data_IF_469155849012
#
_entry.id   IF_469155849012
#
_cell.length_a   1.000
_cell.length_b   1.000
_cell.length_c   1.000
_cell.angle_alpha   90.00
_cell.angle_beta   90.00
_cell.angle_gamma   90.00
#
_symmetry.space_group_name_H-M   'P 1'
#
loop_
_entity.id
_entity.type
_entity.pdbx_description
1 polymer ?
#
# COMPACT_ATOMS: atom_id res chain seq x y z
N UNK A 1 -8.34 5.75 5.57
CA UNK A 1 -9.14 4.79 4.33
C UNK A 1 -9.60 5.70 3.36
N UNK A 2 -10.22 6.34 3.80
CA UNK A 2 -11.61 7.55 2.80
C UNK A 2 -10.61 8.09 1.80
N UNK A 3 -9.24 8.23 1.84
CA UNK A 3 -8.34 8.93 0.84
C UNK A 3 -7.55 7.94 -0.10
N UNK A 4 -7.94 6.80 0.10
CA UNK A 4 -7.07 5.73 -0.92
C UNK A 4 -8.45 5.21 -1.44
N UNK A 5 -9.53 4.93 -0.86
CA UNK A 5 -11.06 4.76 -1.71
C UNK A 5 -10.95 5.83 -2.60
N UNK A 6 -11.04 6.70 -2.50
CA UNK A 6 -11.42 8.38 -3.28
C UNK A 6 -10.37 8.20 -4.66
N UNK A 7 -9.30 7.79 -4.48
CA UNK A 7 -8.22 7.80 -5.17
C UNK A 7 -8.17 6.53 -6.60
N UNK A 8 -8.43 5.26 -5.85
CA UNK A 8 -8.51 4.17 -6.65
C UNK A 8 -9.87 4.05 -7.05
N UNK A 9 -11.20 4.69 -6.72
CA UNK A 9 -12.00 5.10 -7.54
C UNK A 9 -12.16 5.86 -8.88
N UNK A 10 -11.00 6.79 -8.29
CA UNK A 10 -10.90 7.69 -9.61
C UNK A 10 -10.20 7.28 -10.72
N UNK A 11 -8.64 6.36 -10.30
CA UNK A 11 -8.10 5.63 -11.11
C UNK A 11 -8.76 4.70 -12.00
N UNK A 12 -9.57 3.82 -11.61
CA UNK A 12 -10.54 2.97 -12.04
C UNK A 12 -11.14 3.33 -13.15
N UNK A 13 -11.98 4.30 -12.28
CA UNK A 13 -13.27 5.18 -12.96
C UNK A 13 -13.32 6.05 -13.93
N UNK A 14 -12.05 7.21 -13.74
CA UNK A 14 -11.78 7.93 -14.63
C UNK A 14 -10.71 8.06 -15.17
N UNK A 15 -9.29 7.40 -14.78
CA UNK A 15 -8.14 7.59 -15.02
C UNK A 15 -7.22 6.46 -15.54
N UNK A 16 -7.43 5.61 -15.43
CA UNK A 16 -6.19 4.65 -15.90
C UNK A 16 -7.21 3.47 -16.39
N UNK A 17 -8.26 2.93 -15.33
CA UNK A 17 -9.27 1.94 -15.64
C UNK A 17 -10.46 2.21 -16.66
N UNK A 18 -10.31 3.48 -17.20
CA UNK A 18 -11.14 3.87 -18.59
C UNK A 18 -10.35 2.75 -20.04
N UNK A 19 -9.13 3.24 -19.64
CA UNK A 19 -8.53 2.03 -21.25
C UNK A 19 -8.52 0.40 -20.37
N UNK A 20 -8.67 -0.06 -19.18
CA UNK A 20 -8.85 -1.37 -18.16
C UNK A 20 -10.33 -1.73 -17.59
N UNK A 21 -11.40 -1.54 -18.13
CA UNK A 21 -12.64 -1.26 -17.46
C UNK A 21 -13.15 -2.66 -16.92
N UNK A 22 -12.02 -4.10 -17.09
CA UNK A 22 -12.46 -4.91 -16.38
C UNK A 22 -11.94 -5.27 -14.42
N UNK A 23 -10.75 -3.95 -14.29
CA UNK A 23 -11.07 -3.95 -12.71
C UNK A 23 -12.15 -3.10 -12.15
N UNK A 24 -12.37 -2.33 -12.80
CA UNK A 24 -13.88 -1.62 -12.41
C UNK A 24 -15.25 -3.18 -12.10
N UNK A 25 -15.30 -3.76 -13.03
CA UNK A 25 -16.21 -5.09 -13.45
C UNK A 25 -15.55 -5.98 -12.05
N UNK A 26 -14.13 -5.97 -11.63
CA UNK A 26 -14.22 -6.89 -10.86
C UNK A 26 -14.11 -6.54 -9.30
N UNK A 27 -14.18 -5.51 -9.29
CA UNK A 27 -14.16 -4.40 -7.86
C UNK A 27 -15.75 -4.75 -7.58
N UNK A 28 -16.84 -4.17 -8.21
CA UNK A 28 -18.38 -4.23 -8.48
C UNK A 28 -18.84 -5.81 -8.00
N UNK A 29 -18.08 -6.95 -8.82
CA UNK A 29 -18.36 -8.64 -8.57
C UNK A 29 -17.89 -9.22 -7.24
N UNK A 30 -16.74 -8.60 -6.87
CA UNK A 30 -16.44 -8.38 -5.66
C UNK A 30 -17.04 -7.80 -4.40
N UNK A 31 -17.69 -6.43 -4.67
CA UNK A 31 -18.89 -5.68 -3.72
C UNK A 31 -19.98 -6.75 -4.02
N UNK A 32 -20.38 -7.48 -4.44
CA UNK A 32 -21.65 -8.42 -4.38
C UNK A 32 -21.65 -9.42 -3.88
N UNK A 33 -20.53 -10.03 -3.94
CA UNK A 33 -20.10 -11.41 -3.07
C UNK A 33 -18.79 -10.99 -2.24
N UNK A 34 -18.04 -10.68 -1.50
CA UNK A 34 -16.72 -10.21 -0.82
C UNK A 34 -16.41 -12.03 -0.25
N UNK A 35 -15.55 -12.70 -1.01
CA UNK A 35 -15.34 -13.70 -0.43
C UNK A 35 -13.46 -14.15 -0.92
N UNK A 36 -13.12 -14.37 -0.70
CA UNK A 36 -11.46 -14.87 -0.57
C UNK A 36 -10.68 -15.16 -2.04
N UNK A 37 -11.80 -16.40 -2.41
CA UNK A 37 -11.87 -16.61 -3.60
C UNK A 37 -12.38 -15.52 -4.93
N UNK A 38 -13.44 -14.35 -4.49
CA UNK A 38 -13.70 -13.32 -5.35
C UNK A 38 -12.05 -12.60 -5.47
N UNK A 39 -11.47 -11.91 -4.16
CA UNK A 39 -10.39 -11.18 -4.09
C UNK A 39 -9.45 -11.50 -4.71
N UNK A 40 -9.03 -12.90 -4.66
CA UNK A 40 -7.98 -13.39 -5.72
C UNK A 40 -7.66 -13.97 -7.10
N UNK A 41 -9.13 -13.62 -7.60
CA UNK A 41 -9.18 -14.79 -8.30
C UNK A 41 -9.14 -12.99 -9.94
N UNK A 42 -8.13 -13.78 -10.94
CA UNK A 42 -7.95 -13.43 -12.04
C UNK A 42 -8.64 -13.46 -13.33
N UNK A 43 -9.23 -12.58 -14.02
CA UNK A 43 -10.32 -12.94 -15.35
C UNK A 43 -8.99 -12.97 -16.47
N UNK A 44 -9.29 -14.50 -16.86
CA UNK A 44 -9.02 -15.28 -17.62
C UNK A 44 -9.90 -14.00 -19.33
N UNK A 45 -9.12 -13.50 -20.35
CA UNK A 45 -9.38 -13.52 -21.69
C UNK A 45 -10.35 -14.31 -22.04
N UNK A 46 -11.72 -14.33 -22.16
CA UNK A 46 -13.01 -15.32 -22.78
C UNK A 46 -11.56 -16.19 -23.86
N UNK A 47 -11.32 -17.55 -23.48
CA UNK A 47 -10.98 -18.37 -24.38
C UNK A 47 -12.02 -18.53 -25.70
N UNK A 48 -11.54 -17.98 -26.65
CA UNK A 48 -11.86 -18.15 -28.14
C UNK A 48 -10.79 -19.10 -28.30
N UNK A 49 -11.55 -20.42 -28.15
CA UNK A 49 -10.93 -21.98 -28.60
C UNK A 49 -9.69 -21.77 -29.25
N UNK A 50 -8.63 -21.78 -29.40
CA UNK A 50 -7.27 -22.16 -30.41
C UNK A 50 -5.85 -22.44 -29.33
N UNK A 51 -5.75 -23.55 -30.00
CA UNK A 51 -4.36 -24.34 -29.38
C UNK A 51 -3.48 -23.69 -29.14
N UNK A 52 -2.51 -24.38 -27.92
CA UNK A 52 -1.09 -24.55 -28.07
C UNK A 52 -0.02 -23.50 -28.58
N UNK A 53 0.15 -22.67 -27.81
CA UNK A 53 1.13 -21.89 -28.03
C UNK A 53 1.60 -20.79 -27.24
N UNK A 54 2.76 -21.17 -26.09
CA UNK A 54 3.22 -20.03 -25.30
C UNK A 54 2.18 -18.74 -24.64
N UNK A 55 1.62 -18.81 -24.00
CA UNK A 55 0.88 -18.00 -23.10
C UNK A 55 1.04 -16.78 -23.25
N UNK A 56 1.37 -15.98 -23.95
CA UNK A 56 1.58 -14.11 -23.66
C UNK A 56 0.61 -13.86 -23.85
N UNK A 57 -0.57 -14.20 -23.25
CA UNK A 57 -2.14 -13.66 -23.38
C UNK A 57 -1.66 -12.28 -21.94
N UNK A 58 -2.30 -11.01 -22.29
CA UNK A 58 -2.02 -10.10 -21.06
C UNK A 58 -2.81 -10.72 -19.75
N UNK A 59 -2.61 -11.12 -18.64
CA UNK A 59 -3.04 -11.73 -17.43
C UNK A 59 -3.76 -10.24 -16.73
N UNK A 60 -5.08 -10.37 -16.27
CA UNK A 60 -6.01 -9.35 -15.87
C UNK A 60 -5.81 -9.35 -14.70
N UNK A 61 -5.47 -8.37 -13.85
CA UNK A 61 -5.55 -8.08 -12.41
C UNK A 61 -6.70 -8.32 -11.71
N UNK A 62 -6.22 -8.70 -10.52
CA UNK A 62 -7.30 -9.48 -9.48
C UNK A 62 -7.72 -8.02 -8.44
N UNK A 63 -8.60 -8.09 -7.25
CA UNK A 63 -8.90 -6.97 -6.74
C UNK A 63 -7.99 -6.94 -6.30
N UNK A 64 -7.24 -7.93 -5.67
CA UNK A 64 -6.17 -7.55 -4.54
C UNK A 64 -5.63 -6.91 -5.20
N UNK A 65 -4.65 -7.77 -6.21
CA UNK A 65 -3.57 -6.74 -6.78
C UNK A 65 -4.09 -5.62 -6.94
N UNK A 66 -5.30 -5.27 -7.49
CA UNK A 66 -5.36 -3.50 -7.90
C UNK A 66 -5.93 -2.97 -6.86
N UNK A 67 -6.18 -3.21 -5.23
CA UNK A 67 -6.25 -2.54 -4.21
C UNK A 67 -4.54 -2.60 -3.64
N UNK A 68 -4.24 -3.27 -3.37
CA UNK A 68 -2.19 -3.33 -2.70
C UNK A 68 -1.70 -2.16 -3.88
N UNK A 69 -1.87 -1.82 -5.17
CA UNK A 69 -1.38 -1.27 -6.10
C UNK A 69 -1.79 0.58 -5.45
N UNK A 70 -2.85 0.42 -5.80
CA UNK A 70 -3.66 1.67 -4.71
C UNK A 70 -3.09 1.93 -3.54
N UNK A 71 -2.66 0.72 -2.34
CA UNK A 71 -1.73 1.04 -1.09
C UNK A 71 -0.48 1.53 -1.49
N UNK A 72 0.18 0.86 -2.44
CA UNK A 72 1.70 1.25 -2.72
C UNK A 72 1.92 2.66 -2.90
N UNK A 73 0.71 3.28 -4.14
CA UNK A 73 0.58 4.72 -4.96
C UNK A 73 0.41 5.59 -3.74
N UNK A 74 -0.96 5.07 -2.77
CA UNK A 74 -1.52 6.08 -2.13
C UNK A 74 -1.65 5.52 -0.71
N UNK A 75 -0.59 5.46 0.15
CA UNK A 75 -0.17 5.04 1.49
C UNK A 75 -1.01 5.78 2.34
N UNK A 76 -1.90 5.38 3.23
CA UNK A 76 -2.16 5.91 4.57
C UNK A 76 -1.13 6.87 5.45
N UNK A 77 -0.04 6.35 5.19
CA UNK A 77 1.12 6.77 6.20
C UNK A 77 2.07 7.26 5.70
N UNK A 78 2.47 8.33 6.00
CA UNK A 78 3.83 8.94 4.99
C UNK A 78 4.98 8.79 5.64
N UNK A 79 5.12 8.65 6.81
CA UNK A 79 6.29 8.24 7.62
C UNK A 79 6.08 7.25 8.58
N UNK A 80 6.90 6.03 8.46
CA UNK A 80 6.65 5.11 9.94
C UNK A 80 8.27 5.68 10.69
N UNK A 81 8.05 6.10 12.31
CA UNK A 81 9.18 7.03 12.90
C UNK A 81 9.23 5.35 14.13
N UNK A 82 10.82 5.37 14.45
CA UNK A 82 10.97 4.66 15.19
C UNK A 82 12.06 4.78 16.08
N UNK A 83 11.77 4.74 17.54
CA UNK A 83 13.13 4.68 18.53
C UNK A 83 13.79 4.14 18.16
N UNK A 84 15.47 4.52 18.61
CA UNK A 84 16.62 3.44 18.86
C UNK A 84 17.54 3.87 20.21
N UNK A 85 17.64 3.45 20.92
CA UNK A 85 18.82 3.32 21.57
C UNK A 85 20.32 2.86 21.05
N UNK A 86 21.16 3.95 20.82
CA UNK A 86 22.40 3.67 20.25
C UNK A 86 23.49 3.50 21.61
N UNK A 87 23.54 3.68 22.52
CA UNK A 87 24.61 3.33 23.64
C UNK A 87 25.39 4.15 23.76
N UNK A 88 26.19 4.84 24.33
CA UNK A 88 26.83 5.72 24.26
C UNK A 88 28.28 4.52 24.60
N UNK A 89 28.36 4.13 23.32
CA UNK A 89 30.17 3.36 23.13
C UNK A 89 29.64 2.29 21.99
N UNK A 90 29.36 2.89 20.86
CA UNK A 90 29.70 2.34 19.61
C UNK A 90 30.33 3.11 18.90
N UNK A 91 31.58 2.80 19.42
CA UNK A 91 32.82 3.58 18.10
C UNK A 91 32.54 2.78 16.90
N UNK A 92 32.64 3.89 15.57
CA UNK A 92 31.79 3.23 14.44
C UNK A 92 33.28 1.98 13.90
N UNK A 93 32.71 1.10 14.20
CA UNK A 93 33.31 0.02 12.79
C UNK A 93 32.95 0.09 11.65
N UNK A 94 33.90 0.24 11.06
CA UNK A 94 33.61 0.77 9.49
C UNK A 94 33.17 -1.17 8.65
N UNK A 95 31.66 -0.94 9.15
CA UNK A 95 31.53 -2.09 8.07
C UNK A 95 31.55 -1.97 6.59
N UNK A 96 32.50 -3.10 6.29
CA UNK A 96 32.34 -3.28 4.74
C UNK A 96 30.98 -4.21 4.64
N UNK A 97 31.22 -3.89 3.21
CA UNK A 97 29.69 -4.23 2.38
C UNK A 97 29.11 -5.74 2.52
N UNK A 98 30.29 -6.41 2.98
CA UNK A 98 30.40 -7.67 3.26
C UNK A 98 29.41 -8.81 4.41
N UNK A 99 29.24 -8.04 5.05
CA UNK A 99 28.30 -8.86 6.47
C UNK A 99 26.98 -8.88 6.42
N UNK A 100 26.08 -8.78 5.08
CA UNK A 100 24.78 -8.75 4.83
C UNK A 100 24.22 -10.08 4.67
N UNK A 101 25.18 -11.02 4.28
CA UNK A 101 24.91 -12.61 4.26
C UNK A 101 24.52 -13.38 5.85
N UNK A 102 24.87 -12.93 6.83
CA UNK A 102 24.54 -13.67 8.06
C UNK A 102 23.93 -13.15 9.10
N UNK A 103 22.46 -11.82 8.43
CA UNK A 103 21.79 -11.26 9.44
C UNK A 103 20.72 -12.27 9.74
N UNK A 104 20.90 -12.59 10.87
CA UNK A 104 19.42 -13.94 11.26
C UNK A 104 19.03 -12.60 12.47
N UNK A 105 17.83 -12.10 11.94
CA UNK A 105 17.11 -11.48 13.07
C UNK A 105 16.55 -11.71 14.31
N UNK A 106 16.43 -13.28 14.20
CA UNK A 106 15.56 -13.69 15.36
C UNK A 106 16.67 -14.26 16.66
N UNK A 107 17.62 -13.99 16.58
CA UNK A 107 19.07 -14.41 17.26
C UNK A 107 19.19 -13.29 18.72
N UNK A 108 18.62 -12.42 18.62
CA UNK A 108 18.54 -11.11 20.13
C UNK A 108 17.58 -11.27 20.84
N UNK A 109 16.36 -12.25 20.48
CA UNK A 109 15.65 -12.62 21.65
C UNK A 109 15.66 -13.37 22.43
N UNK A 110 16.93 -14.21 22.73
CA UNK A 110 17.21 -14.91 23.35
C UNK A 110 18.52 -15.27 24.14
N UNK A 111 18.46 -13.84 25.14
CA UNK A 111 19.85 -13.88 26.02
C UNK A 111 19.23 -13.24 27.63
N UNK A 112 17.55 -12.75 27.36
CA UNK A 112 17.46 -12.35 28.80
C UNK A 112 16.52 -12.87 29.82
N UNK A 113 16.21 -14.14 29.75
CA UNK A 113 16.11 -14.84 31.14
C UNK A 113 16.69 -16.22 31.49
N UNK A 114 17.55 -15.23 32.45
CA UNK A 114 17.74 -16.30 33.32
C UNK A 114 18.27 -15.18 35.31
N UNK A 115 17.36 -15.73 35.99
CA UNK A 115 17.37 -14.87 37.29
C UNK A 115 18.57 -15.62 37.48
N UNK A 116 19.51 -14.84 38.42
CA UNK A 116 20.17 -14.81 39.44
C UNK A 116 20.39 -13.18 40.17
N UNK A 117 19.99 -13.05 41.45
CA UNK A 117 19.99 -11.91 41.83
C UNK A 117 21.33 -12.10 42.70
N UNK A 118 21.62 -10.59 42.46
CA UNK A 118 22.74 -10.75 43.93
C UNK A 118 22.39 -9.71 44.96
N UNK A 119 22.22 -10.43 45.96
CA UNK A 119 21.77 -9.93 47.49
C UNK A 119 22.84 -8.88 47.46
N UNK A 120 22.15 -7.61 48.48
CA UNK A 120 23.22 -6.81 48.98
C UNK A 120 24.08 -6.07 48.61
N UNK A 121 23.94 -4.48 47.92
CA UNK A 121 24.62 -3.61 47.92
C UNK A 121 23.96 -1.98 48.58
N UNK A 122 24.14 -1.46 49.50
CA UNK A 122 23.37 -0.34 49.20
C UNK A 122 23.97 1.19 48.61
N UNK A 123 23.12 1.32 47.21
CA UNK A 123 23.56 2.19 46.66
C UNK A 123 23.15 3.53 46.54
N UNK A 124 23.66 4.45 48.19
CA UNK A 124 23.50 5.55 47.88
C UNK A 124 22.20 6.25 46.86
N UNK A 125 21.68 6.95 47.59
CA UNK A 125 20.23 7.73 47.16
C UNK A 125 20.82 8.75 47.09
N UNK A 126 21.69 9.10 46.06
CA UNK A 126 21.86 10.33 45.26
C UNK A 126 20.65 10.78 44.74
N UNK A 127 19.58 11.37 44.73
CA UNK A 127 18.69 12.53 43.91
C UNK A 127 19.22 12.01 42.28
N UNK A 128 18.58 11.15 41.53
CA UNK A 128 18.20 11.25 40.13
C UNK A 128 17.15 12.36 39.88
N UNK A 129 18.12 13.06 38.69
CA UNK A 129 17.20 14.01 37.99
C UNK A 129 16.40 13.54 37.76
N UNK A 130 15.17 13.84 37.53
CA UNK A 130 14.00 13.63 36.79
C UNK A 130 13.97 13.84 35.44
N UNK A 131 14.82 15.41 35.24
CA UNK A 131 15.10 15.45 34.03
C UNK A 131 16.33 14.96 33.04
N UNK A 132 17.04 13.91 33.39
CA UNK A 132 18.22 13.42 32.68
C UNK A 132 17.40 12.12 31.93
N UNK A 133 16.77 12.61 30.80
CA UNK A 133 16.57 11.79 29.93
C UNK A 133 17.44 11.14 29.28
N UNK A 134 17.86 9.76 29.33
CA UNK A 134 19.03 8.90 28.45
C UNK A 134 19.14 9.67 26.98
N UNK A 135 19.98 10.48 26.93
CA UNK A 135 20.67 11.11 25.55
C UNK A 135 20.61 10.40 23.88
N UNK A 136 20.85 9.35 24.86
CA UNK A 136 21.10 7.78 23.67
C UNK A 136 20.14 7.55 22.25
N UNK A 137 19.00 8.13 22.93
CA UNK A 137 17.34 7.90 22.21
C UNK A 137 17.80 8.19 20.78
N UNK A 138 17.64 8.34 19.81
CA UNK A 138 17.44 8.52 18.15
C UNK A 138 16.19 8.05 17.53
N UNK A 139 15.47 9.30 16.93
CA UNK A 139 14.18 8.65 16.39
C UNK A 139 14.82 8.89 14.43
N UNK A 140 14.54 7.53 14.46
CA UNK A 140 14.66 7.74 12.61
C UNK A 140 13.08 7.05 11.83
N UNK A 141 12.95 8.01 10.82
CA UNK A 141 11.88 8.09 10.33
C UNK A 141 12.16 7.13 8.53
N UNK A 142 11.01 6.40 8.18
CA UNK A 142 11.50 5.87 6.79
C UNK A 142 10.19 6.54 6.01
N UNK A 143 10.79 7.32 4.68
CA UNK A 143 9.98 7.82 4.15
C UNK A 143 9.04 6.39 3.33
N UNK A 144 7.93 6.46 3.54
CA UNK A 144 7.41 5.01 2.99
C UNK A 144 6.80 5.51 1.74
N UNK A 145 6.12 6.63 1.25
CA UNK A 145 6.23 7.55 -0.41
C UNK A 145 7.52 7.24 -1.27
N UNK A 146 8.15 7.69 -0.61
CA UNK A 146 9.77 7.38 -1.30
C UNK A 146 10.19 5.79 -1.43
N UNK A 147 9.90 5.16 -0.38
CA UNK A 147 10.02 3.74 -0.47
C UNK A 147 9.32 3.04 -1.86
N UNK A 148 7.85 2.88 -1.85
CA UNK A 148 6.71 2.62 -2.59
C UNK A 148 7.08 2.67 -3.99
N UNK A 149 8.14 3.63 -4.31
CA UNK A 149 7.68 4.75 -5.49
C UNK A 149 9.24 4.70 -6.02
N UNK A 150 10.54 3.79 -5.19
CA UNK A 150 11.79 3.64 -5.65
C UNK A 150 11.92 2.92 -7.68
N UNK A 151 12.70 3.31 -8.35
CA UNK A 151 12.81 2.84 -9.35
C UNK A 151 13.42 1.37 -9.42
N UNK A 152 13.92 1.76 -8.48
CA UNK A 152 15.21 0.47 -9.15
C UNK A 152 14.17 -0.99 -8.00
N UNK A 153 13.25 -0.93 -7.71
CA UNK A 153 12.52 -1.84 -6.92
C UNK A 153 11.21 -2.08 -7.35
N UNK A 154 10.82 -0.70 -7.95
CA UNK A 154 9.35 -0.89 -8.68
C UNK A 154 8.92 -0.63 -10.00
N UNK A 155 11.19 -0.10 -10.48
CA UNK A 155 10.55 -0.22 -11.94
C UNK A 155 10.44 1.50 -12.42
N UNK A 156 10.64 1.61 -13.79
CA UNK A 156 10.80 2.89 -14.48
C UNK A 156 9.52 3.71 -14.26
N UNK A 157 8.43 2.75 -14.49
CA UNK A 157 7.05 3.05 -14.18
C UNK A 157 6.56 3.29 -13.02
N UNK A 158 7.25 3.47 -11.49
CA UNK A 158 6.73 3.01 -9.97
C UNK A 158 6.18 4.22 -9.70
N UNK A 159 5.69 5.65 -10.40
CA UNK A 159 4.75 6.62 -10.02
C UNK A 159 3.34 6.01 -11.13
N UNK A 160 3.33 5.14 -11.80
CA UNK A 160 1.94 5.38 -12.22
C UNK A 160 1.38 3.62 -11.66
N UNK A 161 -0.10 3.65 -11.88
CA UNK A 161 -1.03 3.40 -11.27
C UNK A 161 -0.96 2.04 -12.44
N UNK A 162 -0.60 0.53 -11.90
CA UNK A 162 -0.41 -0.22 -12.68
C UNK A 162 -0.62 -1.56 -11.83
N UNK A 163 -1.81 -2.11 -11.87
CA UNK A 163 -2.33 -3.44 -10.52
C UNK A 163 -1.55 -4.76 -11.35
N UNK A 164 -1.19 -4.83 -12.92
CA UNK A 164 -1.07 -5.90 -13.37
C UNK A 164 0.63 -5.97 -12.62
N UNK A 165 1.39 -4.93 -12.21
CA UNK A 165 2.67 -4.90 -11.46
C UNK A 165 3.15 -6.04 -10.60
N UNK A 166 1.63 -6.24 -9.59
CA UNK A 166 1.72 -7.39 -9.25
C UNK A 166 1.60 -8.94 -9.03
N UNK A 167 1.28 -8.78 -10.88
CA UNK A 167 1.52 -10.39 -11.19
C UNK A 167 2.88 -10.95 -11.47
N UNK A 168 2.98 -12.24 -10.53
CA UNK A 168 4.80 -12.57 -10.46
C UNK A 168 4.68 -12.70 -11.82
N UNK A 169 5.91 -12.44 -12.53
CA UNK A 169 6.70 -12.67 -13.80
C UNK A 169 8.01 -13.46 -13.53
N UNK A 170 8.36 -13.39 -12.10
CA UNK A 170 9.61 -13.91 -11.88
C UNK A 170 9.44 -14.55 -10.65
N UNK A 171 10.45 -15.93 -9.48
CA UNK A 171 10.73 -15.87 -8.19
C UNK A 171 11.19 -14.53 -7.62
N UNK A 172 11.30 -13.68 -7.93
CA UNK A 172 12.16 -12.50 -7.08
C UNK A 172 11.51 -11.56 -7.01
N UNK A 173 10.04 -11.48 -8.02
CA UNK A 173 9.25 -10.82 -7.29
C UNK A 173 8.14 -11.53 -6.23
N UNK A 174 8.05 -12.38 -5.97
CA UNK A 174 7.05 -12.86 -4.90
C UNK A 174 7.50 -12.09 -3.77
N UNK A 175 9.00 -11.45 -3.89
CA UNK A 175 8.71 -10.78 -2.13
C UNK A 175 8.24 -9.35 -2.47
N UNK A 176 8.06 -9.16 -3.79
CA UNK A 176 7.59 -7.25 -3.62
C UNK A 176 6.87 -6.96 -2.96
N UNK A 177 6.01 -7.99 -2.17
CA UNK A 177 5.07 -7.91 -1.26
C UNK A 177 5.38 -6.99 -0.19
N UNK A 178 6.70 -7.55 0.35
CA UNK A 178 7.21 -7.47 2.01
C UNK A 178 7.94 -5.85 1.56
N UNK A 179 8.01 -5.38 0.26
CA UNK A 179 8.51 -4.06 0.23
C UNK A 179 7.15 -3.35 0.54
N UNK A 180 6.22 -3.82 0.46
CA UNK A 180 4.91 -2.32 0.72
C UNK A 180 4.94 -2.46 2.06
N UNK A 181 5.26 -1.23 2.76
CA UNK A 181 5.31 -0.38 3.62
C UNK A 181 3.55 0.39 4.01
N UNK A 182 2.75 0.16 3.72
CA UNK A 182 1.44 0.68 3.81
C UNK A 182 0.56 0.60 4.89
N UNK A 183 1.48 -0.63 5.97
CA UNK A 183 0.71 -1.36 6.89
C UNK A 183 1.40 -1.02 7.95
N UNK A 184 2.55 -0.65 7.61
CA UNK A 184 3.79 -0.99 8.55
C UNK A 184 5.11 -1.80 8.21
N UNK A 185 5.56 -2.08 9.15
CA UNK A 185 6.79 -3.32 9.23
C UNK A 185 7.37 -3.71 10.00
N UNK A 186 7.48 -4.91 10.15
CA UNK A 186 7.96 -5.47 11.35
C UNK A 186 9.06 -4.80 12.16
N UNK A 187 9.06 -4.94 13.68
CA UNK A 187 7.46 -6.19 14.43
C UNK A 187 6.51 -5.25 14.57
N UNK A 188 6.68 -4.03 14.26
CA UNK A 188 4.82 -3.23 14.44
C UNK A 188 4.43 -3.16 13.12
N UNK A 189 3.51 -3.82 12.66
CA UNK A 189 2.69 -4.04 11.63
C UNK A 189 0.95 -3.91 12.37
N UNK A 190 0.79 -3.35 11.17
CA UNK A 190 -1.57 -2.78 11.30
C UNK A 190 -2.26 -3.96 11.51
N UNK A 191 -2.55 -4.81 12.41
CA UNK A 191 -3.30 -5.50 12.27
C UNK A 191 -4.48 -5.92 11.18
N UNK A 192 -4.72 -4.69 10.75
CA UNK A 192 -5.81 -4.80 9.66
C UNK A 192 -4.90 -5.36 8.23
N UNK A 193 -3.74 -5.27 8.30
CA UNK A 193 -2.79 -5.65 6.88
C UNK A 193 -3.55 -7.07 5.89
N UNK A 194 -3.58 -7.84 6.51
CA UNK A 194 -4.12 -9.08 5.71
C UNK A 194 -5.49 -8.99 5.34
N UNK A 195 -6.72 -9.17 6.06
CA UNK A 195 -7.50 -9.27 5.19
C UNK A 195 -8.81 -7.77 5.12
N UNK A 196 -8.55 -7.29 6.66
CA UNK A 196 -9.91 -6.41 6.64
C UNK A 196 -9.67 -4.74 5.60
N UNK A 197 -8.18 -4.47 6.32
CA UNK A 197 -8.13 -3.14 5.34
C UNK A 197 -7.97 -3.38 4.05
N UNK A 198 -7.74 -4.24 3.01
CA UNK A 198 -7.82 -4.60 1.51
C UNK A 198 -8.89 -4.37 1.53
N UNK A 199 -9.59 -5.23 1.76
CA UNK A 199 -10.85 -5.78 1.76
C UNK A 199 -11.86 -4.72 1.19
N UNK A 200 -11.61 -4.16 2.89
CA UNK A 200 -12.44 -2.93 2.91
C UNK A 200 -12.82 -1.98 1.52
N UNK A 201 -11.18 -1.68 1.29
CA UNK A 201 -11.02 -0.68 0.27
C UNK A 201 -11.74 -1.31 -0.84
N UNK A 202 -11.43 -3.07 -1.28
CA UNK A 202 -12.16 -3.47 -2.24
C UNK A 202 -13.99 -3.27 -2.47
N UNK A 203 -14.06 -3.11 -1.42
CA UNK A 203 -15.98 -3.35 -0.88
C UNK A 203 -16.35 -1.94 -1.36
N UNK A 204 -15.82 -0.80 -0.95
CA UNK A 204 -15.64 0.51 -0.95
C UNK A 204 -15.93 1.01 -2.04
N UNK A 205 -14.99 0.64 -2.64
CA UNK A 205 -14.68 0.98 -3.96
C UNK A 205 -15.86 0.45 -5.22
N UNK A 206 -15.68 -0.87 -4.99
CA UNK A 206 -17.21 -1.29 -5.70
C UNK A 206 -17.83 -1.14 -5.71
N UNK A 207 -18.64 -0.79 -4.42
CA UNK A 207 -19.83 -0.18 -4.05
C UNK A 207 -20.19 1.12 -4.63
N UNK A 208 -19.05 2.35 -4.70
CA UNK A 208 -19.42 3.41 -5.38
C UNK A 208 -19.66 3.30 -7.01
N UNK A 209 -18.85 2.60 -7.48
CA UNK A 209 -18.86 1.78 -8.91
C UNK A 209 -20.04 1.36 -9.05
N UNK A 210 -20.37 0.66 -8.15
CA UNK A 210 -22.39 0.01 -8.80
C UNK A 210 -23.44 0.92 -8.46
N UNK A 211 -22.83 1.63 -7.63
CA UNK A 211 -24.22 3.21 -7.40
C UNK A 211 -23.95 4.39 -8.57
N UNK A 212 -23.11 4.18 -8.78
CA UNK A 212 -22.75 5.14 -10.29
C UNK A 212 -23.19 4.35 -11.77
N UNK A 213 -23.44 2.75 -11.94
CA UNK A 213 -23.48 2.53 -13.27
C UNK A 213 -25.38 2.66 -12.99
N UNK A 214 -26.23 3.20 -12.35
CA UNK A 214 -27.61 3.33 -12.45
C UNK A 214 -28.44 2.14 -12.61
N UNK A 215 -28.25 0.70 -12.14
CA UNK A 215 -28.96 -0.45 -11.87
C UNK A 215 -30.39 -0.27 -11.15
N UNK A 216 -30.47 1.34 -10.64
CA UNK A 216 -31.84 1.52 -10.25
C UNK A 216 -32.81 2.53 -11.07
N UNK A 217 -33.70 1.69 -11.96
CA UNK A 217 -34.52 2.26 -12.12
C UNK A 217 -34.80 3.21 -13.39
N UNK A 218 -34.95 2.36 -15.16
CA UNK A 218 -35.23 3.15 -16.22
C UNK A 218 -34.81 4.26 -16.80
N UNK A 219 -33.73 5.12 -16.62
CA UNK A 219 -32.77 5.82 -16.83
C UNK A 219 -31.60 5.83 -16.47
N UNK A 220 -30.55 5.11 -17.98
CA UNK A 220 -29.12 5.37 -17.40
C UNK A 220 -28.70 6.79 -17.41
N UNK A 221 -28.40 6.63 -16.25
CA UNK A 221 -27.45 8.18 -15.80
C UNK A 221 -25.85 7.83 -16.26
N UNK A 222 -25.38 8.93 -16.97
CA UNK A 222 -24.18 8.88 -17.44
C UNK A 222 -23.86 9.78 -16.09
N UNK A 223 -22.44 9.61 -15.69
CA UNK A 223 -21.95 10.36 -14.88
C UNK A 223 -20.56 10.60 -15.45
N UNK A 224 -20.53 12.08 -15.25
CA UNK A 224 -18.81 12.54 -15.63
C UNK A 224 -18.12 13.66 -14.39
N UNK A 225 -16.92 13.76 -14.44
CA UNK A 225 -16.06 14.43 -13.50
C UNK A 225 -16.15 15.88 -14.10
N UNK A 226 -16.48 16.65 -12.95
CA UNK A 226 -16.06 18.48 -13.13
C UNK A 226 -15.65 18.59 -12.23
N UNK A 227 -14.32 19.74 -12.00
CA UNK A 227 -13.71 20.41 -11.16
C UNK A 227 -13.38 21.94 -11.38
N UNK A 228 -13.35 23.06 -10.99
CA UNK A 228 -13.57 24.27 -11.44
C UNK A 228 -12.21 24.78 -11.61
N UNK A 229 -11.22 24.31 -11.08
CA UNK A 229 -9.81 23.83 -11.27
C UNK A 229 -9.59 23.41 -12.13
N UNK A 230 -8.73 23.73 -13.43
CA UNK A 230 -8.81 23.45 -14.37
C UNK A 230 -7.34 22.50 -14.89
N UNK A 231 -6.38 22.87 -13.64
CA UNK A 231 -5.50 21.86 -13.44
C UNK A 231 -5.51 20.98 -12.93
N UNK A 232 -6.62 20.53 -12.07
CA UNK A 232 -6.56 19.18 -11.20
C UNK A 232 -7.20 18.60 -12.17
N UNK A 233 -8.29 19.03 -13.44
CA UNK A 233 -8.97 18.40 -14.82
C UNK A 233 -7.83 17.46 -15.53
N UNK A 234 -6.33 18.89 -15.80
CA UNK A 234 -5.76 18.61 -16.38
C UNK A 234 -4.88 17.16 -16.01
N UNK A 235 -4.39 17.66 -15.10
CA UNK A 235 -3.84 16.57 -13.84
C UNK A 235 -4.09 15.18 -14.10
N UNK A 236 -5.34 15.03 -13.93
CA UNK A 236 -6.24 13.44 -14.09
C UNK A 236 -6.52 12.70 -15.50
N UNK A 237 -6.89 14.04 -16.45
CA UNK A 237 -6.07 13.66 -17.75
C UNK A 237 -4.81 13.04 -18.32
N UNK A 238 -3.71 13.53 -17.50
CA UNK A 238 -2.22 13.13 -17.90
C UNK A 238 -2.19 11.81 -17.43
N UNK A 239 -3.44 11.24 -16.89
CA UNK A 239 -3.15 9.94 -16.27
C UNK A 239 -1.36 9.09 -15.13
N UNK A 240 -0.94 10.84 -14.74
CA UNK A 240 0.10 10.20 -13.88
C UNK A 240 -0.69 10.09 -12.27
N UNK A 241 -0.14 9.99 -11.68
CA UNK A 241 0.11 9.77 -10.03
C UNK A 241 -1.25 10.80 -9.41
N UNK A 242 -1.96 10.32 -8.84
CA UNK A 242 -2.52 11.27 -8.30
C UNK A 242 -2.39 11.81 -6.80
N UNK A 243 -2.52 13.21 -6.78
CA UNK A 243 -1.90 13.79 -5.79
C UNK A 243 -2.12 13.60 -4.84
N UNK A 244 -1.37 13.42 -3.77
CA UNK A 244 -1.41 12.83 -1.86
C UNK A 244 -2.59 14.23 -0.68
N UNK A 245 -2.10 15.50 -1.30
CA UNK A 245 -2.55 16.57 -0.04
C UNK A 245 -3.92 16.14 -0.18
N UNK A 246 -4.26 16.80 0.49
CA UNK A 246 -5.82 16.33 1.70
C UNK A 246 -6.97 17.02 0.92
N UNK A 247 -6.46 18.19 0.13
CA UNK A 247 -7.19 19.22 0.20
C UNK A 247 -7.76 19.79 -1.45
N UNK A 248 -6.70 18.60 -2.60
CA UNK A 248 -6.80 18.86 -3.62
C UNK A 248 -7.87 18.69 -4.37
N UNK A 249 -8.48 17.50 -3.98
CA UNK A 249 -9.93 17.31 -4.22
C UNK A 249 -11.04 17.35 -3.95
N UNK A 250 -11.29 18.47 -3.78
CA UNK A 250 -12.49 19.37 -2.18
C UNK A 250 -13.72 20.07 -3.40
N UNK A 251 -13.13 20.39 -4.77
CA UNK A 251 -13.84 20.77 -5.66
C UNK A 251 -13.95 20.07 -6.74
N UNK A 252 -14.13 18.88 -6.41
CA UNK A 252 -14.15 17.53 -7.44
C UNK A 252 -15.69 17.52 -7.46
N UNK A 253 -16.30 17.01 -8.46
CA UNK A 253 -17.95 17.16 -8.48
C UNK A 253 -18.23 15.85 -9.41
N UNK A 254 -18.73 15.03 -8.87
CA UNK A 254 -19.64 14.00 -10.34
C UNK A 254 -20.94 14.87 -10.75
N UNK A 255 -21.06 15.46 -12.25
CA UNK A 255 -21.99 15.32 -12.82
C UNK A 255 -23.09 14.31 -13.35
N UNK A 256 -23.87 14.35 -12.60
CA UNK A 256 -24.95 13.44 -13.49
C UNK A 256 -25.67 14.35 -14.80
N UNK A 257 -25.54 13.52 -15.85
CA UNK A 257 -26.22 13.49 -17.11
C UNK A 257 -27.46 12.60 -17.56
N UNK A 258 -28.86 12.71 -18.26
CA UNK A 258 -29.87 11.71 -18.38
C UNK A 258 -29.91 11.28 -19.85
#
# INVERSE_FOLDING_TARGET
>A
MWRIVLRLFLEVRFVTGVDNPEWGTALMEFAKTPTETQFGKRQTPHETGANDSQDCSPRTASVNETVLEALRLYPPTRRIHRAYNWGSGSETRNHSMGDLENYDPDRRIASDTDGSHPEGSERDNSTMDPTAMPTDWRMIAADVVACQRNVDIWGVRADEFNPQRWIPWTEERKDMKKMLLAFGSPPIECPAKRVFAPWMIGILVGALLRGLQGEANYRTRFWRLDCPDKKVMAALRAKKRLRLERDVYDDLELVGSF
#
